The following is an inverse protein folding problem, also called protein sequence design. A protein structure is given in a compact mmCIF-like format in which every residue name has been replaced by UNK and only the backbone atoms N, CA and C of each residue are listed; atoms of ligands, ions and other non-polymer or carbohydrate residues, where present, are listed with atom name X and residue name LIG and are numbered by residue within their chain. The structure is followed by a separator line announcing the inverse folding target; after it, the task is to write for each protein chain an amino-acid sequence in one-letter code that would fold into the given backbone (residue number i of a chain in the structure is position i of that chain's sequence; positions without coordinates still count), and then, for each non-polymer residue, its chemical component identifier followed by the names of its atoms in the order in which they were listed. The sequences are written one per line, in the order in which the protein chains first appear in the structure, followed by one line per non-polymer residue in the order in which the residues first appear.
data_IF_533263121664
#
_entry.id   IF_533263121664
#
_cell.length_a   1.000
_cell.length_b   1.000
_cell.length_c   1.000
_cell.angle_alpha   90.00
_cell.angle_beta   90.00
_cell.angle_gamma   90.00
#
_symmetry.space_group_name_H-M   'P 1'
#
loop_
_entity.id
_entity.type
_entity.pdbx_description
1 polymer ?
#
# COMPACT_ATOMS: atom_id res chain seq x y z
N UNK A 1 26.67 -4.72 -13.42
CA UNK A 1 25.55 -6.33 -14.19
C UNK A 1 24.88 -5.15 -15.07
N UNK A 2 25.14 -5.79 -16.33
CA UNK A 2 24.21 -4.82 -17.13
C UNK A 2 22.72 -5.90 -17.31
N UNK A 3 21.86 -5.49 -17.95
CA UNK A 3 20.53 -5.99 -18.52
C UNK A 3 20.74 -7.22 -19.38
N UNK A 4 19.93 -8.52 -18.74
CA UNK A 4 19.85 -10.04 -18.89
C UNK A 4 20.43 -9.79 -20.39
N UNK A 5 20.85 -10.59 -20.72
CA UNK A 5 21.61 -11.15 -22.06
C UNK A 5 21.78 -13.00 -22.20
N UNK A 6 21.20 -13.05 -23.15
CA UNK A 6 21.86 -14.48 -24.16
C UNK A 6 23.01 -14.58 -24.57
N UNK A 7 23.11 -15.97 -24.28
CA UNK A 7 25.24 -16.22 -25.07
C UNK A 7 25.21 -15.57 -26.19
N UNK A 8 24.53 -14.83 -27.15
CA UNK A 8 24.85 -13.87 -28.19
C UNK A 8 25.39 -12.50 -27.64
N UNK A 9 24.84 -12.07 -26.49
CA UNK A 9 25.12 -10.81 -25.83
C UNK A 9 23.57 -9.90 -26.15
N UNK A 10 22.27 -10.61 -26.73
CA UNK A 10 21.40 -10.13 -27.25
C UNK A 10 20.46 -9.61 -25.17
N UNK A 11 20.09 -8.72 -25.99
CA UNK A 11 18.83 -8.33 -24.65
C UNK A 11 18.13 -9.30 -24.50
N UNK A 12 17.72 -9.76 -23.37
CA UNK A 12 16.96 -10.63 -23.23
C UNK A 12 15.42 -10.29 -22.92
N UNK A 13 13.91 -10.35 -23.56
CA UNK A 13 12.82 -9.54 -22.46
C UNK A 13 12.22 -9.92 -21.34
N UNK A 14 11.69 -9.14 -20.53
CA UNK A 14 11.19 -10.03 -19.82
C UNK A 14 10.17 -10.69 -20.18
N UNK A 15 9.94 -11.63 -19.51
CA UNK A 15 9.11 -12.67 -19.09
C UNK A 15 8.20 -12.84 -17.54
N UNK A 16 6.63 -12.42 -18.17
CA UNK A 16 5.78 -12.37 -16.96
C UNK A 16 5.27 -13.63 -16.63
N UNK A 17 5.05 -14.15 -15.37
CA UNK A 17 4.58 -14.68 -14.66
C UNK A 17 3.38 -14.70 -14.19
N UNK A 18 2.13 -15.91 -14.10
CA UNK A 18 0.79 -15.36 -14.00
C UNK A 18 0.53 -15.02 -12.70
N UNK A 19 1.30 -15.17 -11.79
CA UNK A 19 1.71 -13.89 -10.17
C UNK A 19 1.79 -12.46 -10.45
N UNK A 20 2.36 -12.24 -11.75
CA UNK A 20 2.58 -11.12 -12.57
C UNK A 20 4.35 -10.64 -12.06
N UNK A 21 4.81 -11.68 -11.37
CA UNK A 21 6.64 -11.17 -11.21
C UNK A 21 7.50 -11.60 -12.00
N UNK A 22 8.08 -11.17 -12.35
CA UNK A 22 9.36 -11.37 -13.80
C UNK A 22 10.18 -12.45 -13.81
N UNK A 23 10.56 -13.22 -15.05
CA UNK A 23 11.25 -13.71 -15.43
C UNK A 23 12.60 -13.54 -15.92
N UNK A 24 12.88 -14.56 -16.39
CA UNK A 24 14.56 -13.61 -17.27
C UNK A 24 15.21 -13.27 -16.78
N UNK A 25 15.63 -13.23 -15.62
CA UNK A 25 16.22 -12.01 -15.07
C UNK A 25 15.76 -10.87 -14.43
N UNK A 26 14.90 -10.42 -14.82
CA UNK A 26 14.43 -9.11 -14.48
C UNK A 26 13.73 -8.82 -12.99
N UNK A 27 13.93 -7.95 -12.46
CA UNK A 27 13.27 -8.22 -11.32
C UNK A 27 11.94 -7.04 -10.88
N UNK A 28 11.42 -6.32 -11.92
CA UNK A 28 10.17 -5.53 -11.94
C UNK A 28 9.53 -5.30 -11.21
N UNK A 29 10.27 -4.12 -10.26
CA UNK A 29 9.69 -3.93 -8.74
C UNK A 29 8.58 -2.92 -9.50
N UNK A 30 8.06 -2.47 -10.38
CA UNK A 30 6.70 -1.80 -10.42
C UNK A 30 5.84 -2.64 -10.63
N UNK A 31 5.67 -3.73 -10.86
CA UNK A 31 5.17 -5.13 -10.79
C UNK A 31 4.71 -5.96 -9.46
N UNK A 32 5.77 -5.49 -8.42
CA UNK A 32 5.26 -5.52 -7.13
C UNK A 32 3.71 -5.40 -6.66
N UNK A 33 2.86 -5.70 -5.93
CA UNK A 33 1.47 -5.32 -5.28
C UNK A 33 1.90 -4.22 -4.06
N UNK A 34 2.91 -3.69 -3.80
CA UNK A 34 2.93 -2.34 -2.67
C UNK A 34 3.28 -1.44 -3.64
N UNK A 35 4.22 -1.81 -4.69
CA UNK A 35 4.53 -0.66 -5.96
C UNK A 35 3.42 -0.20 -7.04
N UNK A 36 2.71 -0.89 -7.18
CA UNK A 36 1.80 -0.84 -8.44
C UNK A 36 0.26 0.17 -7.55
N UNK A 37 -0.06 -0.42 -6.58
CA UNK A 37 -0.67 -0.39 -6.12
C UNK A 37 -0.65 1.34 -5.22
N UNK A 38 0.52 1.91 -4.50
CA UNK A 38 1.06 2.80 -4.25
C UNK A 38 1.00 3.82 -5.64
N UNK A 39 1.15 3.29 -6.65
CA UNK A 39 1.36 4.17 -7.49
C UNK A 39 -0.18 4.81 -7.80
N UNK A 40 -1.06 3.99 -7.98
CA UNK A 40 -2.68 4.19 -8.13
C UNK A 40 -2.99 4.56 -6.77
N UNK A 41 -2.54 4.49 -5.31
CA UNK A 41 -3.13 5.55 -4.44
C UNK A 41 -2.28 6.93 -4.72
N UNK A 42 -1.16 7.27 -5.16
CA UNK A 42 -1.18 8.19 -5.93
C UNK A 42 -2.17 9.13 -6.74
N UNK A 43 -2.45 8.60 -7.85
CA UNK A 43 -3.62 8.84 -8.55
C UNK A 43 -4.87 9.31 -8.28
N UNK A 44 -5.25 8.11 -7.28
CA UNK A 44 -6.08 8.93 -6.39
C UNK A 44 -6.38 10.14 -5.65
N UNK A 45 -5.72 10.22 -4.75
CA UNK A 45 -4.98 11.32 -4.07
C UNK A 45 -4.31 12.17 -4.42
N UNK A 46 -4.35 12.84 -5.86
CA UNK A 46 -4.08 13.82 -6.47
C UNK A 46 -5.01 14.95 -6.32
N UNK A 47 -3.99 16.13 -6.03
CA UNK A 47 -4.68 17.31 -5.66
C UNK A 47 -5.18 17.81 -4.90
N UNK A 48 -5.06 16.73 -3.40
CA UNK A 48 -5.04 16.75 -2.40
C UNK A 48 -3.63 16.99 -1.14
N UNK A 49 -3.88 17.84 -0.26
CA UNK A 49 -2.84 17.81 0.78
C UNK A 49 -2.48 16.76 1.80
N UNK A 50 -1.30 16.95 2.11
CA UNK A 50 -1.44 16.35 3.45
C UNK A 50 -1.83 16.62 4.82
N UNK A 51 -2.95 16.05 5.40
CA UNK A 51 -3.71 16.36 6.67
C UNK A 51 -3.40 14.76 7.69
N UNK A 52 -4.15 15.34 8.64
CA UNK A 52 -4.24 14.23 10.03
C UNK A 52 -2.72 13.77 10.30
N UNK A 53 -1.23 14.48 10.24
CA UNK A 53 -0.44 13.88 10.48
C UNK A 53 -0.25 13.20 11.70
N UNK A 54 0.24 12.42 12.36
CA UNK A 54 0.57 11.61 13.58
C UNK A 54 1.77 11.11 13.99
N UNK A 55 2.67 10.69 14.98
CA UNK A 55 3.69 9.64 15.05
C UNK A 55 3.92 9.74 16.17
N UNK A 56 4.77 8.85 16.93
CA UNK A 56 4.61 8.27 17.88
C UNK A 56 5.57 9.11 18.62
N UNK A 57 6.96 9.88 17.89
CA UNK A 57 7.73 10.69 18.16
C UNK A 57 8.56 9.96 17.86
N UNK A 58 8.88 8.59 17.46
CA UNK A 58 9.62 7.55 17.00
C UNK A 58 9.84 7.16 15.44
N UNK A 59 9.38 5.61 15.49
CA UNK A 59 9.70 5.26 14.19
C UNK A 59 7.87 4.59 13.20
N UNK A 60 7.29 5.48 13.77
CA UNK A 60 5.70 4.88 13.36
C UNK A 60 5.60 6.45 13.27
N UNK A 61 4.62 6.40 12.17
CA UNK A 61 3.81 7.77 11.45
C UNK A 61 2.82 7.30 11.23
N UNK A 62 1.89 8.05 10.45
CA UNK A 62 0.44 8.04 9.94
C UNK A 62 0.47 9.35 9.30
N UNK A 63 -0.59 9.29 7.95
CA UNK A 63 -0.81 10.69 7.37
C UNK A 63 -1.71 10.54 6.29
N UNK A 64 -2.96 11.57 6.20
CA UNK A 64 -3.93 11.32 4.67
C UNK A 64 -3.30 12.46 3.47
N UNK A 65 -4.24 12.17 2.72
CA UNK A 65 -3.87 13.04 1.52
C UNK A 65 -5.69 13.18 1.66
N UNK A 66 -6.13 14.41 2.33
CA UNK A 66 -7.13 15.05 2.20
C UNK A 66 -8.34 13.96 3.00
N UNK A 67 -9.74 13.69 1.93
CA UNK A 67 -10.30 12.99 2.22
C UNK A 67 -10.39 11.31 1.33
N UNK A 68 -9.15 11.44 0.62
CA UNK A 68 -9.24 10.54 -0.69
C UNK A 68 -8.13 9.51 -0.11
N UNK A 69 -7.36 9.06 0.60
CA UNK A 69 -6.26 8.25 1.65
C UNK A 69 -5.78 8.08 2.35
N UNK A 70 -5.53 7.48 3.03
CA UNK A 70 -4.52 7.28 4.30
C UNK A 70 -3.65 6.24 4.34
N UNK A 71 -2.88 6.80 5.17
CA UNK A 71 -0.96 5.71 5.43
C UNK A 71 -0.50 5.60 6.61
N UNK A 72 -0.19 4.33 6.85
CA UNK A 72 0.28 4.57 8.51
C UNK A 72 1.72 3.18 8.21
N UNK A 73 2.69 3.52 8.90
CA UNK A 73 4.31 2.75 9.18
C UNK A 73 4.71 2.68 10.16
N UNK A 74 5.39 1.39 10.35
CA UNK A 74 5.85 1.19 11.44
C UNK A 74 7.30 0.61 10.76
N UNK A 75 8.34 1.28 11.45
CA UNK A 75 10.07 0.46 11.66
C UNK A 75 9.93 0.38 12.85
N UNK A 76 9.66 0.52 14.25
CA UNK A 76 9.95 0.18 15.29
C UNK A 76 8.64 0.00 16.48
N UNK A 77 8.57 -1.28 16.83
CA UNK A 77 7.50 -2.17 17.29
C UNK A 77 6.49 -2.29 16.57
N UNK A 78 4.98 -2.56 17.45
CA UNK A 78 3.54 -2.64 16.73
C UNK A 78 2.76 -1.38 17.22
N UNK A 79 2.26 -0.86 15.61
CA UNK A 79 1.36 -0.19 15.92
C UNK A 79 0.07 -0.22 16.32
N UNK A 80 -0.49 -0.03 17.24
CA UNK A 80 -1.81 -0.29 17.21
C UNK A 80 -2.43 1.20 17.95
N UNK A 81 -3.35 1.84 17.30
CA UNK A 81 -3.67 3.04 17.40
C UNK A 81 -4.63 3.72 16.47
N UNK A 82 -5.87 4.20 17.51
CA UNK A 82 -6.99 4.55 16.78
C UNK A 82 -6.97 6.33 16.53
N UNK A 83 -6.50 6.43 14.95
CA UNK A 83 -6.06 7.12 14.47
C UNK A 83 -7.45 7.92 13.38
N UNK A 84 -7.33 9.28 13.55
CA UNK A 84 -8.17 10.16 12.15
C UNK A 84 -7.59 9.68 10.59
N UNK A 85 -8.40 9.06 9.81
CA UNK A 85 -8.06 8.90 9.03
C UNK A 85 -8.21 10.02 7.53
N UNK A 86 -9.26 10.53 7.77
CA UNK A 86 -10.32 12.27 7.08
C UNK A 86 -10.65 11.44 5.96
N UNK A 87 -11.09 9.68 5.88
CA UNK A 87 -11.72 9.10 4.94
C UNK A 87 -13.20 9.26 5.48
N UNK A 88 -14.18 8.85 4.62
CA UNK A 88 -15.50 8.76 4.97
C UNK A 88 -15.96 7.10 5.66
N UNK A 89 -16.66 7.34 6.26
CA UNK A 89 -17.23 5.53 7.01
C UNK A 89 -16.89 4.39 5.74
N UNK A 90 -17.11 3.60 5.90
CA UNK A 90 -16.58 2.29 5.61
C UNK A 90 -15.46 1.46 5.79
N UNK A 91 -16.06 0.36 4.84
CA UNK A 91 -14.86 -0.57 4.88
C UNK A 91 -14.13 -0.18 3.61
N UNK A 92 -12.52 -0.66 4.13
CA UNK A 92 -11.45 0.02 3.15
C UNK A 92 -10.55 -1.51 3.19
N UNK A 93 -10.13 -1.90 1.74
CA UNK A 93 -8.67 -3.10 1.58
C UNK A 93 -7.33 -2.10 1.61
N UNK A 94 -6.90 -2.81 2.30
CA UNK A 94 -5.20 -2.80 2.88
C UNK A 94 -4.58 -2.93 1.39
N UNK A 95 -4.31 -1.63 0.32
CA UNK A 95 -3.50 -2.27 -0.88
C UNK A 95 -1.81 -2.74 -0.93
N UNK A 96 -1.70 -2.50 0.37
CA UNK A 96 -0.03 -3.28 0.81
C UNK A 96 -0.47 -4.66 0.87
N UNK A 97 -0.84 -5.51 2.06
CA UNK A 97 -1.48 -6.72 2.13
C UNK A 97 -2.16 -6.91 0.74
N UNK A 98 -3.10 -6.46 -0.02
CA UNK A 98 -3.34 -6.90 -1.12
C UNK A 98 -4.24 -6.07 -2.11
N UNK A 99 -5.36 -6.80 -2.43
CA UNK A 99 -6.20 -5.86 -3.31
C UNK A 99 -7.79 -6.14 -3.14
N UNK A 100 -8.48 -5.75 -3.59
CA UNK A 100 -9.98 -6.04 -3.54
C UNK A 100 -10.02 -6.24 -5.03
N UNK A 101 -10.65 -8.01 -5.27
CA UNK A 101 -10.90 -8.73 -5.89
C UNK A 101 -12.36 -9.39 -5.24
N UNK A 102 -13.54 -9.60 -6.31
CA UNK A 102 -14.95 -9.63 -6.49
C UNK A 102 -15.53 -9.12 -5.60
N UNK A 103 -15.43 -7.59 -4.99
CA UNK A 103 -16.00 -7.61 -4.21
C UNK A 103 -15.10 -7.86 -2.54
N UNK A 104 -14.22 -8.23 -2.61
CA UNK A 104 -13.64 -8.43 -1.31
C UNK A 104 -12.10 -8.14 -1.03
N UNK A 105 -11.52 -7.72 0.20
CA UNK A 105 -10.37 -7.51 0.09
C UNK A 105 -9.26 -9.39 0.32
N UNK A 106 -8.26 -9.06 -0.22
CA UNK A 106 -7.43 -10.37 -0.57
C UNK A 106 -6.89 -10.51 0.92
N UNK A 107 -6.16 -9.05 1.34
CA UNK A 107 -5.79 -8.75 2.76
C UNK A 107 -6.54 -8.26 3.61
N UNK A 108 -5.66 -7.26 3.98
CA UNK A 108 -6.11 -6.92 5.70
C UNK A 108 -7.64 -5.93 5.19
N UNK A 109 -8.33 -5.46 5.89
CA UNK A 109 -8.82 -4.87 6.24
C UNK A 109 -8.64 -3.50 7.01
N UNK A 110 -10.21 -2.50 6.70
CA UNK A 110 -9.57 -1.21 7.86
C UNK A 110 -10.92 -0.82 7.32
N UNK A 111 -12.02 -0.57 9.05
CA UNK A 111 -13.06 -0.45 9.24
C UNK A 111 -12.97 1.36 9.71
N UNK A 112 -13.72 2.41 8.75
CA UNK A 112 -13.58 3.93 8.77
C UNK A 112 -15.13 3.87 9.27
N UNK A 113 -14.75 4.51 10.84
CA UNK A 113 -16.32 5.18 11.52
C UNK A 113 -16.96 6.45 10.79
N UNK A 114 -17.95 6.82 11.14
CA UNK A 114 -18.56 7.71 10.68
C UNK A 114 -18.05 9.23 10.58
N UNK A 115 -17.17 8.86 11.95
CA UNK A 115 -16.18 10.44 12.13
C UNK A 115 -14.97 10.12 11.10
N UNK A 116 -14.59 9.14 10.65
CA UNK A 116 -13.31 9.40 9.68
C UNK A 116 -12.33 8.37 10.95
N UNK A 117 -12.30 7.95 12.16
CA UNK A 117 -11.48 7.87 13.34
C UNK A 117 -11.57 5.81 12.29
N UNK A 118 -10.33 5.12 12.49
CA UNK A 118 -9.98 3.21 13.17
C UNK A 118 -8.93 3.22 13.25
N UNK A 119 -9.46 2.19 14.33
CA UNK A 119 -8.30 1.48 14.49
C UNK A 119 -7.05 0.59 13.57
N UNK A 120 -6.36 1.36 13.69
CA UNK A 120 -4.74 0.96 12.89
C UNK A 120 -4.28 -0.11 13.38
N UNK A 121 -3.89 -1.34 12.71
CA UNK A 121 -2.90 -2.56 13.64
C UNK A 121 -2.00 -2.57 12.87
N UNK A 122 -0.82 -3.16 12.34
CA UNK A 122 0.40 -2.77 11.96
C UNK A 122 1.66 -3.33 12.55
N UNK A 123 2.13 -4.88 12.76
CA UNK A 123 2.74 -5.42 13.01
C UNK A 123 4.40 -5.27 13.02
N UNK A 124 5.14 -4.90 13.68
CA UNK A 124 7.04 -5.06 13.20
C UNK A 124 7.12 -5.99 12.71
N UNK A 125 6.64 -7.14 13.11
CA UNK A 125 7.13 -8.53 12.12
C UNK A 125 6.23 -8.82 10.98
N UNK A 126 5.39 -8.01 10.57
CA UNK A 126 4.19 -8.20 9.03
C UNK A 126 5.35 -8.11 7.73
N UNK A 127 5.12 -8.73 6.93
CA UNK A 127 6.41 -8.78 5.70
C UNK A 127 6.46 -7.30 5.03
N UNK A 128 4.94 -6.44 5.26
CA UNK A 128 5.42 -4.87 4.77
C UNK A 128 4.82 -4.02 6.17
N UNK A 129 6.22 -3.07 6.65
CA UNK A 129 5.85 -2.15 7.51
C UNK A 129 4.95 -1.05 7.37
N UNK A 130 4.30 -1.11 6.18
CA UNK A 130 3.42 -0.35 5.87
C UNK A 130 1.83 -0.39 5.69
N UNK A 131 0.79 0.35 6.03
CA UNK A 131 -0.72 -0.01 5.84
C UNK A 131 -0.83 1.14 4.75
N UNK A 132 -2.16 0.91 4.01
CA UNK A 132 -2.31 1.89 2.84
C UNK A 132 -4.11 1.92 2.25
N UNK A 133 -4.83 2.52 2.39
CA UNK A 133 -6.27 2.58 2.39
C UNK A 133 -7.02 3.76 1.55
N UNK A 134 -7.37 4.06 0.23
CA UNK A 134 -7.90 5.11 -0.59
C UNK A 134 -9.17 5.05 -0.91
N UNK A 135 -10.00 5.70 -1.01
CA UNK A 135 -11.57 5.77 -1.85
C UNK A 135 -11.92 4.78 -2.64
N UNK A 136 -10.76 4.46 -3.42
CA UNK A 136 -11.05 3.55 -4.70
C UNK A 136 -11.20 2.03 -4.31
N UNK A 137 -10.40 1.84 -2.82
CA UNK A 137 -10.23 0.59 -2.20
C UNK A 137 -11.10 0.35 -1.30
N UNK A 138 -12.21 1.24 -0.94
CA UNK A 138 -13.35 1.15 -0.30
C UNK A 138 -14.49 -0.10 -0.88
N UNK A 139 -15.26 -1.30 0.25
CA UNK A 139 -16.13 -1.96 -0.39
C UNK A 139 -17.39 -1.25 -0.38
#
# INVERSE_FOLDING_TARGET
IGPPQDGSGNIVSPGINDDGTCSNGWICEHRWRQIFNMVGFRNVAAGTTITNWWSNNDQQIAFSRGNKGFVAFTNGGDLNQHLQTGLPGGTYCDIISGDISNGSCTGKTVNVGSDGYADISLGINEDDGVLAIHVNAKL
#
